data_IF_866346471897
#
_entry.id   IF_866346471897
#
_cell.length_a   1.000
_cell.length_b   1.000
_cell.length_c   1.000
_cell.angle_alpha   90.00
_cell.angle_beta   90.00
_cell.angle_gamma   90.00
#
_symmetry.space_group_name_H-M   'P 1'
#
loop_
_entity.id
_entity.type
_entity.pdbx_description
1 polymer ?
#
# COMPACT_ATOMS: atom_id res chain seq x y z
N UNK A 1 0.22 11.18 -24.90
CA UNK A 1 -1.14 11.39 -24.06
C UNK A 1 -0.09 11.51 -23.00
N UNK A 2 0.36 13.02 -22.38
CA UNK A 2 1.25 13.39 -21.38
C UNK A 2 0.99 12.88 -20.25
N UNK A 3 1.35 12.30 -19.21
CA UNK A 3 1.71 12.00 -17.69
C UNK A 3 1.41 13.19 -17.26
N UNK A 4 0.82 14.18 -16.85
CA UNK A 4 0.68 14.80 -16.05
C UNK A 4 1.52 14.49 -14.67
N UNK A 5 2.79 14.96 -14.24
CA UNK A 5 3.47 14.62 -13.42
C UNK A 5 2.95 15.62 -12.22
N UNK A 6 2.17 14.93 -11.02
CA UNK A 6 1.31 15.63 -9.81
C UNK A 6 2.49 15.88 -9.61
N UNK A 7 2.76 17.18 -9.42
CA UNK A 7 3.60 18.27 -8.54
C UNK A 7 3.16 18.73 -7.19
N UNK A 8 3.90 18.53 -6.38
CA UNK A 8 2.90 18.85 -5.00
C UNK A 8 2.32 20.14 -4.85
N UNK A 9 3.17 21.31 -5.69
CA UNK A 9 2.07 22.49 -6.04
C UNK A 9 0.33 22.08 -6.33
N UNK A 10 0.13 20.64 -7.30
CA UNK A 10 -1.08 20.81 -7.53
C UNK A 10 -2.24 19.75 -6.75
N UNK A 11 -1.15 19.42 -5.46
CA UNK A 11 -2.62 18.83 -4.61
C UNK A 11 -2.91 20.15 -3.92
N UNK A 12 -4.55 19.52 -3.71
CA UNK A 12 -5.54 20.56 -2.53
C UNK A 12 -4.59 20.29 -1.12
N UNK A 13 -4.72 21.38 0.03
CA UNK A 13 -4.53 20.84 1.32
C UNK A 13 -5.82 21.60 2.08
N UNK A 14 -6.46 20.88 2.90
CA UNK A 14 -8.05 21.00 3.38
C UNK A 14 -7.61 20.77 5.28
N UNK A 15 -8.08 21.69 5.86
CA UNK A 15 -7.69 21.58 7.26
C UNK A 15 -9.12 21.07 7.59
N UNK A 16 -9.38 19.90 8.76
CA UNK A 16 -10.20 19.85 10.17
C UNK A 16 -9.87 19.49 11.17
N UNK A 17 -10.89 19.78 12.21
CA UNK A 17 -10.51 19.74 13.59
C UNK A 17 -10.75 18.16 13.89
N UNK A 18 -9.90 17.75 14.78
CA UNK A 18 -9.86 16.01 15.12
C UNK A 18 -10.06 16.48 16.86
N UNK A 19 -10.60 15.16 17.64
CA UNK A 19 -10.38 14.98 18.83
C UNK A 19 -9.24 14.39 19.02
N UNK A 20 -8.97 13.89 18.42
CA UNK A 20 -7.74 12.83 18.53
C UNK A 20 -6.88 12.30 17.40
N UNK A 21 -5.47 12.69 17.08
CA UNK A 21 -4.79 12.07 15.78
C UNK A 21 -4.55 10.96 15.70
N UNK A 22 -4.81 9.38 15.34
CA UNK A 22 -3.92 8.13 15.86
C UNK A 22 -4.89 7.27 14.41
N UNK A 23 -3.74 7.91 13.20
CA UNK A 23 -4.28 7.25 12.15
C UNK A 23 -3.57 5.85 12.30
N UNK A 24 -2.89 5.05 12.86
CA UNK A 24 -2.45 3.65 12.85
C UNK A 24 -3.97 2.61 13.92
N UNK A 25 -4.94 3.54 14.04
CA UNK A 25 -5.97 3.22 15.12
C UNK A 25 -7.22 2.80 13.75
N UNK A 26 -7.38 4.52 13.36
CA UNK A 26 -8.43 4.50 11.90
C UNK A 26 -7.97 5.22 10.78
N UNK A 27 -8.06 4.42 9.98
CA UNK A 27 -7.11 4.14 8.76
C UNK A 27 -8.04 5.41 7.70
N UNK A 28 -9.58 6.21 8.11
CA UNK A 28 -10.15 7.24 7.38
C UNK A 28 -10.13 8.43 7.79
N UNK A 29 -10.98 9.37 7.26
CA UNK A 29 -11.76 10.49 7.50
C UNK A 29 -13.12 10.89 7.95
N UNK A 30 -13.62 10.21 8.83
CA UNK A 30 -15.23 9.77 9.28
C UNK A 30 -16.05 11.04 8.74
N UNK A 31 -17.21 10.97 8.89
CA UNK A 31 -18.40 11.62 8.40
C UNK A 31 -19.87 11.36 8.99
N UNK A 32 -20.47 11.75 10.59
CA UNK A 32 -21.57 11.39 10.69
C UNK A 32 -22.83 11.44 9.44
N UNK A 33 -22.69 12.00 8.58
CA UNK A 33 -24.07 11.99 7.25
C UNK A 33 -23.47 11.95 6.26
N UNK A 34 -23.50 10.64 5.62
CA UNK A 34 -23.17 10.48 4.24
C UNK A 34 -23.57 11.71 3.00
N UNK A 35 -23.85 12.63 3.13
CA UNK A 35 -24.13 13.75 2.50
C UNK A 35 -23.19 14.57 2.58
N UNK A 36 -22.50 14.97 3.83
CA UNK A 36 -21.21 15.62 4.03
C UNK A 36 -19.77 14.86 3.18
N UNK A 37 -20.00 13.53 3.41
CA UNK A 37 -18.65 12.87 3.09
C UNK A 37 -18.82 12.90 1.51
N UNK A 38 -20.65 13.02 0.66
CA UNK A 38 -20.27 13.23 -0.86
C UNK A 38 -20.24 14.63 -1.03
N UNK A 39 -20.45 15.46 -0.30
CA UNK A 39 -19.79 16.91 -0.73
C UNK A 39 -18.88 17.08 -1.12
N UNK A 40 -17.68 16.39 -0.08
CA UNK A 40 -16.46 16.35 -0.39
C UNK A 40 -15.62 15.43 -1.46
N UNK A 41 -16.41 14.38 -1.49
CA UNK A 41 -16.32 13.52 -2.72
C UNK A 41 -16.33 14.65 -3.93
N UNK A 42 -17.44 15.76 -4.01
CA UNK A 42 -17.47 16.68 -5.60
C UNK A 42 -15.97 17.35 -5.17
N UNK A 43 -15.76 17.65 -4.14
CA UNK A 43 -14.55 18.90 -4.01
C UNK A 43 -13.43 18.21 -4.10
N UNK A 44 -12.71 17.27 -3.57
CA UNK A 44 -11.71 16.67 -3.03
C UNK A 44 -10.85 15.61 -4.63
N UNK A 45 -9.72 15.58 -4.77
CA UNK A 45 -8.81 14.91 -5.51
C UNK A 45 -8.06 13.47 -5.02
N UNK A 46 -8.20 12.63 -5.84
CA UNK A 46 -6.62 11.66 -5.22
C UNK A 46 -5.45 12.03 -5.16
N UNK A 47 -5.34 11.71 -3.65
CA UNK A 47 -3.62 12.10 -3.02
C UNK A 47 -3.93 13.68 -2.79
N UNK A 48 -5.02 14.61 -2.30
CA UNK A 48 -5.06 15.59 -1.70
C UNK A 48 -4.69 15.21 0.17
N UNK A 49 -4.32 16.19 0.41
CA UNK A 49 -3.94 16.38 1.66
C UNK A 49 -5.15 17.13 2.61
N UNK A 50 -4.69 16.60 3.67
CA UNK A 50 -6.20 17.09 5.38
C UNK A 50 -5.23 17.24 6.15
N UNK A 51 -4.87 18.54 6.54
CA UNK A 51 -4.11 19.06 7.53
C UNK A 51 -5.06 19.01 9.04
N UNK A 52 -5.11 17.87 9.94
CA UNK A 52 -5.58 17.56 11.31
C UNK A 52 -5.17 18.96 11.95
N UNK A 53 -5.86 19.21 12.89
CA UNK A 53 -5.62 19.96 14.12
C UNK A 53 -6.58 19.79 15.40
N UNK A 54 -5.88 19.85 16.87
CA UNK A 54 -6.54 19.45 17.79
C UNK A 54 -8.05 20.19 17.73
N UNK A 55 -9.24 19.58 17.81
CA UNK A 55 -10.32 20.80 18.10
C UNK A 55 -10.28 20.99 19.45
N UNK A 56 -10.87 22.50 20.27
CA UNK A 56 -11.31 22.73 21.37
C UNK A 56 -12.48 22.15 22.01
N UNK A 57 -12.29 20.84 22.89
CA UNK A 57 -13.39 20.38 23.13
C UNK A 57 -12.57 19.35 24.95
N UNK A 58 -13.68 18.69 25.52
CA UNK A 58 -13.22 18.29 26.46
C UNK A 58 -12.29 16.98 25.97
N UNK A 59 -12.79 16.29 24.66
CA UNK A 59 -12.08 15.26 24.49
C UNK A 59 -10.93 15.10 24.22
N UNK A 60 -10.38 16.45 23.60
CA UNK A 60 -8.99 16.72 23.28
C UNK A 60 -8.23 16.59 24.14
N UNK A 61 -7.51 16.26 24.27
CA UNK A 61 -5.82 16.56 25.08
C UNK A 61 -5.54 17.99 25.35
N UNK A 62 -5.98 18.73 26.35
CA UNK A 62 -5.35 19.94 25.97
C UNK A 62 -4.41 21.08 25.66
N UNK A 63 -3.09 20.15 25.69
CA UNK A 63 -2.06 20.63 24.80
C UNK A 63 -1.59 20.22 23.58
N UNK A 64 -2.96 19.32 23.04
CA UNK A 64 -3.07 19.40 21.45
C UNK A 64 -4.05 20.09 20.97
N UNK A 65 -4.72 21.03 21.76
CA UNK A 65 -6.20 21.65 21.27
C UNK A 65 -5.27 23.10 20.40
N UNK A 66 -6.10 22.95 19.51
CA UNK A 66 -5.81 24.05 18.55
C UNK A 66 -4.08 23.95 18.19
N UNK A 67 -3.51 22.81 18.41
CA UNK A 67 -2.42 22.46 17.90
C UNK A 67 -2.49 21.81 16.45
N UNK A 68 -1.85 21.72 15.30
CA UNK A 68 -1.38 21.06 13.89
C UNK A 68 -1.28 19.62 15.04
N UNK A 69 -1.72 18.75 14.25
CA UNK A 69 -1.60 17.30 15.04
C UNK A 69 -0.65 16.56 13.27
N UNK A 70 -0.75 16.80 12.52
CA UNK A 70 -0.64 15.72 11.21
C UNK A 70 -1.20 16.21 9.71
N UNK A 71 -0.52 15.26 8.93
CA UNK A 71 -1.35 15.02 7.28
C UNK A 71 -2.13 14.26 7.12
N UNK A 72 -2.77 13.39 6.73
CA UNK A 72 -3.57 12.55 6.18
C UNK A 72 -3.77 12.62 4.19
N UNK A 73 -3.03 11.81 3.57
CA UNK A 73 -3.16 11.21 1.94
C UNK A 73 -4.50 10.52 2.08
N UNK A 74 -5.28 11.46 1.21
CA UNK A 74 -6.66 10.60 0.85
C UNK A 74 -7.07 10.36 -0.32
N UNK A 75 -7.30 8.79 -0.49
CA UNK A 75 -7.84 8.01 -1.56
C UNK A 75 -9.32 8.27 -2.32
N UNK A 76 -9.60 8.82 -3.11
CA UNK A 76 -11.56 9.11 -3.18
C UNK A 76 -11.79 7.80 -3.17
N UNK A 77 -11.94 6.82 -2.40
CA UNK A 77 -12.64 5.44 -2.33
C UNK A 77 -13.64 5.26 -0.78
N UNK A 78 -14.72 5.17 -0.87
CA UNK A 78 -15.63 5.33 0.10
C UNK A 78 -15.44 4.16 0.72
N UNK A 79 -15.33 4.33 2.25
CA UNK A 79 -15.63 2.92 3.25
C UNK A 79 -16.55 3.27 4.56
N UNK A 80 -16.86 2.33 5.33
CA UNK A 80 -17.26 2.41 6.77
C UNK A 80 -16.37 2.30 7.57
N UNK A 81 -16.42 3.22 8.41
CA UNK A 81 -15.49 3.24 9.81
C UNK A 81 -15.55 1.43 10.48
N UNK A 82 -16.51 0.78 10.18
CA UNK A 82 -15.84 -0.55 10.77
C UNK A 82 -15.16 -0.95 9.88
N UNK A 83 -14.83 -1.00 8.68
CA UNK A 83 -14.02 -1.55 7.63
C UNK A 83 -12.39 -1.10 8.47
N UNK A 84 -12.42 0.23 8.91
CA UNK A 84 -10.88 1.10 8.19
C UNK A 84 -10.59 1.66 9.87
N UNK A 85 -11.07 1.37 11.31
CA UNK A 85 -10.41 0.84 12.64
C UNK A 85 -10.30 -0.59 12.80
N UNK A 86 -9.69 -0.27 13.95
CA UNK A 86 -9.30 -1.66 14.67
C UNK A 86 -10.45 -1.79 16.21
N UNK A 87 -9.83 -2.79 17.12
CA UNK A 87 -10.92 -2.42 18.17
C UNK A 87 -10.75 -1.34 19.53
N UNK A 88 -8.95 -1.13 19.53
CA UNK A 88 -9.31 -0.09 20.43
C UNK A 88 -10.03 1.44 19.44
N UNK A 89 -9.82 1.51 18.45
CA UNK A 89 -10.85 2.90 18.04
C UNK A 89 -12.52 2.23 18.34
N UNK A 90 -13.09 1.14 17.82
CA UNK A 90 -14.15 1.19 18.31
C UNK A 90 -14.98 1.00 19.80
N UNK A 91 -13.76 0.77 20.29
CA UNK A 91 -14.37 0.34 22.16
C UNK A 91 -14.28 2.24 22.51
N UNK A 92 -13.18 3.05 22.09
CA UNK A 92 -13.12 4.14 22.08
C UNK A 92 -14.63 5.03 21.92
N UNK A 93 -14.95 4.46 20.59
CA UNK A 93 -16.87 5.19 20.60
C UNK A 93 -17.69 4.80 21.43
N UNK A 94 -17.74 3.58 21.58
CA UNK A 94 -18.48 2.91 22.46
C UNK A 94 -18.34 3.60 24.08
N UNK A 95 -17.32 3.77 24.30
CA UNK A 95 -16.99 4.42 25.59
C UNK A 95 -17.96 6.22 25.91
N UNK A 96 -17.44 6.66 24.56
CA UNK A 96 -18.45 7.93 24.37
C UNK A 96 -19.25 8.38 23.88
N UNK A 97 -20.24 6.63 23.72
CA UNK A 97 -21.45 6.72 23.08
C UNK A 97 -21.79 7.83 21.63
N UNK A 98 -20.87 7.15 20.87
CA UNK A 98 -20.74 7.61 19.45
C UNK A 98 -20.55 6.51 18.23
N UNK A 99 -21.28 5.63 18.43
CA UNK A 99 -21.52 4.54 17.75
C UNK A 99 -22.20 5.11 16.56
N UNK A 100 -23.08 6.37 15.98
CA UNK A 100 -23.31 6.89 15.07
C UNK A 100 -22.88 7.51 14.39
N UNK A 101 -21.88 7.82 15.03
CA UNK A 101 -20.77 9.08 14.43
C UNK A 101 -19.79 8.59 13.66
N UNK A 102 -19.32 9.85 12.71
CA UNK A 102 -18.24 9.59 11.63
C UNK A 102 -18.54 7.98 10.63
N UNK A 103 -19.67 7.20 10.62
CA UNK A 103 -19.90 5.77 10.32
C UNK A 103 -19.48 5.95 9.10
N UNK A 104 -19.74 7.65 8.04
CA UNK A 104 -19.18 7.58 6.64
C UNK A 104 -17.42 8.08 6.22
N UNK A 105 -16.99 7.23 5.77
CA UNK A 105 -15.56 7.35 5.68
C UNK A 105 -15.08 8.01 4.06
N UNK A 106 -13.67 8.88 4.19
CA UNK A 106 -13.28 8.54 2.86
C UNK A 106 -11.83 7.57 3.24
N UNK A 107 -11.23 7.18 2.41
CA UNK A 107 -10.20 6.35 2.74
C UNK A 107 -8.74 6.96 3.04
N UNK A 108 -8.47 6.91 4.04
CA UNK A 108 -6.95 7.59 3.75
C UNK A 108 -5.45 6.10 3.55
N UNK A 109 -4.65 6.74 3.18
CA UNK A 109 -3.53 5.94 2.37
C UNK A 109 -2.31 6.19 2.70
N UNK A 110 -1.94 7.43 3.31
CA UNK A 110 -0.74 7.65 4.00
C UNK A 110 -1.16 8.86 4.96
N UNK A 111 -0.68 9.03 6.18
CA UNK A 111 0.26 9.78 7.17
C UNK A 111 0.70 10.40 7.63
N UNK A 112 1.30 11.48 8.11
CA UNK A 112 2.02 12.33 8.50
C UNK A 112 2.05 12.88 10.38
N UNK A 113 2.67 12.54 10.99
CA UNK A 113 3.03 13.55 12.77
C UNK A 113 3.99 14.65 12.29
N UNK A 114 3.30 15.42 12.78
CA UNK A 114 4.19 16.94 12.92
C UNK A 114 4.71 16.65 13.85
N UNK A 115 6.26 17.37 13.65
CA UNK A 115 7.17 17.08 14.78
C UNK A 115 7.01 18.22 15.75
N UNK A 116 6.89 19.30 15.30
CA UNK A 116 6.63 20.72 16.52
C UNK A 116 5.37 20.83 16.60
N UNK A 117 4.86 21.49 17.56
CA UNK A 117 3.60 21.93 17.97
C UNK A 117 3.80 23.09 18.02
N UNK A 118 2.59 23.57 16.58
CA UNK A 118 2.30 24.76 16.26
C UNK A 118 0.42 25.59 16.30
N UNK A 119 -0.06 26.40 16.97
CA UNK A 119 -1.11 26.26 16.53
C UNK A 119 -1.70 26.74 15.40
N UNK A 120 -2.76 25.99 14.80
CA UNK A 120 -3.24 26.34 13.43
C UNK A 120 -3.25 27.57 12.95
N UNK A 121 -3.72 28.50 13.94
CA UNK A 121 -3.84 30.15 13.46
C UNK A 121 -2.62 30.45 12.73
N UNK A 122 -1.47 30.05 12.91
CA UNK A 122 0.28 30.70 12.44
C UNK A 122 -0.37 29.82 11.05
N UNK A 123 -0.26 28.68 10.50
CA UNK A 123 -0.73 28.30 9.80
C UNK A 123 -1.68 28.50 8.70
N UNK A 124 -2.99 28.66 8.94
CA UNK A 124 -4.27 28.60 8.26
C UNK A 124 -5.05 29.73 8.88
N UNK A 125 -4.18 30.97 8.84
CA UNK A 125 -5.54 32.14 9.89
C UNK A 125 -6.57 32.53 9.40
N UNK A 126 -6.43 32.53 7.71
CA UNK A 126 -8.09 32.63 7.07
C UNK A 126 -8.96 31.15 6.98
N UNK A 127 -8.59 30.07 7.23
CA UNK A 127 -9.31 29.09 7.27
C UNK A 127 -9.68 28.61 8.22
N UNK A 128 -9.07 28.87 9.46
CA UNK A 128 -9.19 28.43 11.22
C UNK A 128 -10.20 29.94 11.41
N UNK A 129 -10.63 31.08 10.46
CA UNK A 129 -11.68 31.52 10.55
C UNK A 129 -12.91 31.02 11.59
N UNK A 130 -13.55 32.02 12.46
CA UNK A 130 -15.07 31.74 13.20
C UNK A 130 -16.22 31.35 12.12
N UNK A 131 -16.19 32.44 11.29
CA UNK A 131 -17.32 32.11 9.73
C UNK A 131 -16.98 30.59 9.49
N UNK A 132 -16.00 30.04 9.35
CA UNK A 132 -15.40 28.69 8.93
C UNK A 132 -15.44 28.02 9.79
N UNK A 133 -16.22 27.76 11.50
CA UNK A 133 -15.72 26.55 12.41
C UNK A 133 -16.90 25.49 11.62
N UNK A 134 -17.89 25.85 11.67
CA UNK A 134 -19.15 24.52 11.30
C UNK A 134 -18.47 23.66 10.49
N UNK A 135 -17.92 24.39 9.07
CA UNK A 135 -17.69 23.90 7.84
C UNK A 135 -16.59 22.72 8.50
N UNK A 136 -14.91 23.32 9.03
CA UNK A 136 -14.26 22.56 9.60
C UNK A 136 -14.28 21.31 10.52
N UNK A 137 -15.33 21.43 11.36
CA UNK A 137 -15.49 20.74 11.87
C UNK A 137 -16.41 19.35 11.40
N UNK A 138 -17.26 19.95 10.46
CA UNK A 138 -17.99 18.46 9.43
C UNK A 138 -17.88 17.88 8.39
N UNK A 139 -16.68 18.83 7.69
CA UNK A 139 -16.19 18.67 6.27
C UNK A 139 -14.96 18.79 6.53
N UNK A 140 -14.63 19.94 6.07
CA UNK A 140 -12.83 19.97 5.82
C UNK A 140 -13.04 21.44 5.54
N UNK A 141 -12.07 22.82 5.20
CA UNK A 141 -12.25 23.56 4.40
C UNK A 141 -10.84 23.90 3.66
N UNK A 142 -10.80 24.32 2.05
CA UNK A 142 -9.56 24.05 1.55
C UNK A 142 -9.00 25.32 2.00
N UNK A 143 -7.48 25.28 1.99
CA UNK A 143 -6.38 25.65 3.02
C UNK A 143 -6.46 27.04 1.52
N UNK A 144 -5.91 28.47 1.57
CA UNK A 144 -5.38 29.11 0.68
C UNK A 144 -4.18 29.26 0.29
N UNK A 145 -3.58 29.41 -1.50
CA UNK A 145 -2.31 29.28 -1.37
C UNK A 145 -0.96 29.68 -0.36
N UNK A 146 -1.30 31.08 0.63
CA UNK A 146 -0.33 31.32 1.35
C UNK A 146 -0.50 30.42 2.54
N UNK A 147 -1.94 29.53 3.20
CA UNK A 147 -1.62 29.00 3.56
C UNK A 147 -1.10 27.67 3.32
N UNK A 148 -1.44 26.78 2.49
CA UNK A 148 -0.78 25.73 2.02
C UNK A 148 0.62 26.03 1.60
N UNK A 149 1.18 26.71 1.11
CA UNK A 149 3.02 27.31 1.47
C UNK A 149 3.03 27.20 3.07
N UNK A 150 2.55 27.39 3.97
CA UNK A 150 3.49 27.65 5.12
C UNK A 150 3.13 25.57 5.87
N UNK A 151 1.50 25.70 5.69
CA UNK A 151 1.70 23.68 5.82
C UNK A 151 2.46 23.24 5.45
N UNK A 152 3.05 23.20 3.85
CA UNK A 152 3.95 22.29 3.27
C UNK A 152 5.48 22.57 3.71
N UNK A 153 5.70 23.72 5.07
CA UNK A 153 7.06 23.96 5.50
C UNK A 153 7.25 22.89 6.79
N UNK A 154 6.19 22.54 7.40
CA UNK A 154 6.28 21.86 8.43
C UNK A 154 6.80 20.87 8.79
N UNK A 155 7.81 20.22 9.31
CA UNK A 155 8.63 19.16 9.87
C UNK A 155 7.68 18.07 10.09
N UNK A 156 7.90 17.12 9.44
CA UNK A 156 6.61 15.51 9.89
C UNK A 156 7.85 14.22 9.34
N UNK A 157 7.07 13.81 9.94
CA UNK A 157 7.25 12.38 9.65
C UNK A 157 6.33 11.02 9.38
N UNK A 158 6.38 10.52 8.37
CA UNK A 158 5.27 8.86 8.20
C UNK A 158 4.94 8.62 9.25
N UNK A 159 4.29 7.98 9.54
CA UNK A 159 3.73 6.66 10.32
C UNK A 159 2.44 6.13 9.36
N UNK A 160 1.84 4.85 9.86
CA UNK A 160 1.67 3.92 9.65
C UNK A 160 -0.30 4.28 9.20
N UNK A 161 -0.71 3.86 8.84
CA UNK A 161 -2.27 3.68 8.41
C UNK A 161 -3.10 2.47 8.65
N UNK A 162 -3.63 2.47 9.44
CA UNK A 162 -4.66 1.29 9.68
C UNK A 162 -5.39 1.01 8.04
N UNK A 163 -5.24 -0.66 8.06
CA UNK A 163 -5.58 -0.86 6.53
C UNK A 163 -4.85 -0.89 5.54
N UNK A 164 -3.65 0.13 6.05
CA UNK A 164 -2.40 -0.33 4.63
C UNK A 164 -1.28 -0.85 4.70
N UNK A 165 -0.54 -0.78 4.12
CA UNK A 165 0.17 -2.35 3.99
C UNK A 165 1.52 -1.45 5.45
N UNK A 166 2.03 -2.49 6.39
CA UNK A 166 2.45 -1.83 7.30
C UNK A 166 4.54 -0.66 6.25
N UNK A 167 4.67 0.08 7.04
CA UNK A 167 5.91 0.79 6.54
C UNK A 167 6.82 -0.06 7.10
N UNK A 168 8.25 -0.33 6.76
CA UNK A 168 9.44 -0.77 7.94
C UNK A 168 9.85 0.65 8.41
N UNK A 169 10.67 0.32 9.15
CA UNK A 169 11.05 1.73 9.97
C UNK A 169 12.02 2.40 9.17
N UNK A 170 12.88 2.13 8.40
CA UNK A 170 14.10 2.09 7.47
C UNK A 170 13.06 3.08 6.61
N UNK A 171 11.87 2.94 6.21
CA UNK A 171 11.57 3.52 5.66
C UNK A 171 10.33 4.88 5.60
N UNK A 172 10.55 5.04 6.50
CA UNK A 172 9.57 6.15 7.33
C UNK A 172 10.49 7.51 7.02
N UNK A 173 10.25 8.20 6.43
CA UNK A 173 10.57 9.36 5.79
C UNK A 173 10.30 10.35 6.58
N UNK A 174 11.36 11.35 7.07
CA UNK A 174 11.31 12.59 7.75
C UNK A 174 11.92 13.42 6.92
N UNK A 175 11.24 14.92 7.30
CA UNK A 175 11.54 15.50 6.92
C UNK A 175 10.56 16.94 6.40
N UNK A 176 10.29 18.48 5.77
CA UNK A 176 9.42 18.97 5.67
C UNK A 176 8.10 18.51 4.74
N UNK A 177 6.76 18.63 4.96
CA UNK A 177 6.41 17.88 4.34
C UNK A 177 6.07 18.22 3.18
N UNK A 178 6.43 19.34 2.18
CA UNK A 178 7.22 19.31 0.97
C UNK A 178 8.04 18.34 0.32
N UNK A 179 9.31 17.87 1.23
CA UNK A 179 10.46 17.09 0.80
C UNK A 179 9.68 15.78 1.46
N UNK A 180 8.80 15.23 1.52
CA UNK A 180 8.70 13.75 2.14
C UNK A 180 7.83 13.56 0.74
N UNK A 181 7.32 14.26 -0.13
CA UNK A 181 6.37 14.23 -1.08
C UNK A 181 6.27 14.58 -2.56
N UNK A 182 8.44 15.01 -2.52
CA UNK A 182 8.87 15.07 -3.85
C UNK A 182 9.83 13.46 -4.36
N UNK A 183 9.73 13.16 -5.57
CA UNK A 183 10.39 11.71 -5.70
C UNK A 183 11.95 11.80 -5.00
N UNK A 184 12.32 10.67 -4.82
CA UNK A 184 13.22 10.68 -4.15
C UNK A 184 14.26 11.18 -5.40
N UNK A 185 15.66 11.18 -5.03
CA UNK A 185 17.05 11.63 -5.65
C UNK A 185 17.38 10.35 -5.67
N UNK A 186 18.06 9.54 -7.30
CA UNK A 186 18.65 8.74 -7.24
C UNK A 186 19.71 8.42 -6.24
N UNK A 187 19.89 7.20 -6.06
CA UNK A 187 21.35 7.20 -4.58
C UNK A 187 22.90 7.49 -5.61
N UNK A 188 23.47 8.61 -5.34
CA UNK A 188 24.64 8.66 -5.94
C UNK A 188 25.74 7.54 -6.66
N UNK A 189 25.89 7.36 -7.65
CA UNK A 189 26.97 6.06 -8.31
C UNK A 189 27.98 5.68 -7.44
N UNK A 190 27.94 5.02 -6.80
CA UNK A 190 29.04 4.56 -5.87
C UNK A 190 30.57 3.84 -6.88
N UNK A 191 31.58 4.28 -6.82
CA UNK A 191 32.70 4.10 -7.81
C UNK A 191 33.97 3.05 -6.81
N UNK A 192 34.20 2.02 -7.41
CA UNK A 192 35.05 1.18 -6.46
C UNK A 192 34.31 -0.64 -6.79
N UNK A 193 35.53 -0.90 -6.96
CA UNK A 193 35.24 -2.82 -6.90
C UNK A 193 34.19 -3.24 -6.07
N UNK A 194 32.60 -3.75 -6.58
CA UNK A 194 32.27 -4.42 -5.81
C UNK A 194 32.12 -6.18 -5.64
N UNK A 195 33.01 -6.74 -5.02
CA UNK A 195 32.99 -7.91 -4.62
C UNK A 195 32.13 -8.87 -3.97
N UNK A 196 31.10 -9.61 -4.72
CA UNK A 196 30.02 -10.60 -3.89
C UNK A 196 30.59 -11.89 -3.91
N UNK A 197 30.57 -12.82 -2.70
CA UNK A 197 30.69 -14.03 -2.74
C UNK A 197 29.79 -14.88 -2.51
N UNK A 198 28.84 -15.47 -3.39
CA UNK A 198 27.41 -16.25 -3.89
C UNK A 198 27.58 -17.70 -3.06
N UNK A 199 27.32 -18.09 -2.20
CA UNK A 199 27.36 -19.66 -2.02
C UNK A 199 26.00 -20.54 -2.51
N UNK A 200 26.34 -21.29 -3.40
CA UNK A 200 24.82 -21.73 -3.70
C UNK A 200 24.22 -22.59 -2.98
N UNK A 201 22.91 -23.14 -2.46
CA UNK A 201 22.14 -23.86 -1.57
C UNK A 201 20.59 -23.72 -2.41
N UNK A 202 20.00 -23.41 -0.66
CA UNK A 202 18.18 -24.12 -0.99
C UNK A 202 18.11 -22.93 -1.93
N UNK A 203 17.20 -23.19 -3.35
CA UNK A 203 16.57 -22.29 -4.15
C UNK A 203 15.04 -22.80 -4.99
N UNK A 204 14.62 -21.68 -5.11
CA UNK A 204 12.76 -21.69 -5.20
C UNK A 204 12.53 -21.45 -6.39
N UNK A 205 11.59 -22.72 -7.32
CA UNK A 205 11.02 -22.15 -8.28
C UNK A 205 9.36 -21.41 -7.68
N UNK A 206 9.25 -20.32 -8.31
CA UNK A 206 8.06 -19.73 -7.93
C UNK A 206 7.28 -19.27 -8.57
N UNK A 207 6.04 -19.00 -8.28
CA UNK A 207 4.98 -18.69 -9.37
C UNK A 207 4.48 -17.05 -9.05
N UNK A 208 4.25 -15.67 -9.24
CA UNK A 208 3.93 -14.79 -8.95
C UNK A 208 2.93 -14.17 -10.13
N UNK A 209 1.91 -14.07 -9.28
CA UNK A 209 0.70 -13.66 -10.01
C UNK A 209 0.17 -12.00 -10.10
N UNK A 210 -0.02 -11.37 -10.79
CA UNK A 210 -0.35 -10.02 -10.64
C UNK A 210 -1.65 -9.42 -10.41
N UNK A 211 -1.59 -9.05 -9.29
CA UNK A 211 -3.31 -9.06 -8.38
C UNK A 211 -4.42 -8.81 -9.09
N UNK A 212 -4.07 -7.93 -10.92
CA UNK A 212 -5.18 -7.20 -11.61
C UNK A 212 -4.81 -8.48 -12.35
N UNK A 213 -5.80 -8.07 -13.61
CA UNK A 213 -6.03 -8.91 -15.05
C UNK A 213 -4.93 -8.24 -15.86
N UNK A 214 -4.23 -9.11 -16.60
CA UNK A 214 -3.17 -8.80 -18.17
C UNK A 214 -3.34 -7.90 -18.42
N UNK A 215 -4.30 -7.49 -18.75
CA UNK A 215 -4.71 -6.23 -19.59
C UNK A 215 -4.52 -4.66 -18.80
N UNK A 216 -3.82 -4.94 -17.56
CA UNK A 216 -3.29 -3.45 -16.40
C UNK A 216 -2.06 -2.79 -17.38
N UNK A 217 -1.34 -4.23 -17.63
CA UNK A 217 -0.15 -4.04 -18.47
C UNK A 217 0.25 -4.14 -19.83
N UNK A 218 -0.83 -5.23 -20.28
CA UNK A 218 -0.24 -5.55 -21.74
C UNK A 218 -1.57 -4.75 -22.87
N UNK A 219 -2.11 -3.67 -22.35
CA UNK A 219 -3.11 -3.08 -23.00
C UNK A 219 -4.67 -3.96 -22.48
N UNK A 220 -5.84 -3.20 -23.31
CA UNK A 220 -6.67 -3.48 -23.26
C UNK A 220 -7.70 -4.08 -24.68
N UNK A 221 -6.84 -4.78 -25.54
CA UNK A 221 -6.63 -5.38 -26.99
C UNK A 221 -5.97 -6.58 -26.69
N UNK A 222 -6.30 -7.91 -27.15
CA UNK A 222 -5.74 -8.83 -27.56
C UNK A 222 -6.11 -10.63 -26.70
N UNK A 223 -5.52 -11.37 -26.89
CA UNK A 223 -6.16 -12.68 -26.78
C UNK A 223 -5.61 -12.73 -24.78
N UNK A 224 -4.81 -11.55 -24.58
CA UNK A 224 -4.90 -11.64 -23.07
C UNK A 224 -5.77 -10.52 -21.98
N UNK A 225 -6.93 -10.66 -22.91
CA UNK A 225 -7.84 -9.79 -21.96
C UNK A 225 -8.37 -10.75 -21.03
N UNK A 226 -8.97 -10.01 -19.74
CA UNK A 226 -9.68 -11.13 -18.95
C UNK A 226 -8.61 -11.90 -18.47
N UNK A 227 -7.32 -12.89 -19.19
CA UNK A 227 -6.67 -13.50 -18.27
C UNK A 227 -5.70 -13.24 -17.25
N UNK A 228 -5.56 -14.15 -16.10
CA UNK A 228 -4.55 -13.55 -15.25
C UNK A 228 -3.15 -13.79 -16.32
N UNK A 229 -2.12 -12.63 -15.79
CA UNK A 229 -0.86 -12.65 -16.33
C UNK A 229 -0.16 -13.33 -14.83
N UNK A 230 0.84 -14.20 -15.31
CA UNK A 230 2.23 -14.64 -14.10
C UNK A 230 3.25 -15.02 -14.86
N UNK A 231 4.14 -14.85 -13.67
CA UNK A 231 5.46 -14.47 -13.90
C UNK A 231 5.87 -16.31 -12.98
N UNK A 232 7.20 -16.59 -13.75
CA UNK A 232 7.62 -18.18 -13.38
C UNK A 232 9.00 -17.17 -13.13
N UNK A 233 9.64 -17.39 -12.57
CA UNK A 233 11.06 -17.87 -12.10
C UNK A 233 11.92 -18.83 -11.08
N UNK A 234 12.86 -18.35 -10.73
CA UNK A 234 13.71 -19.24 -9.49
C UNK A 234 14.60 -18.32 -8.84
N UNK A 235 14.90 -18.36 -7.15
CA UNK A 235 15.66 -17.53 -6.64
C UNK A 235 15.60 -18.32 -4.92
N UNK A 236 16.92 -18.14 -4.55
CA UNK A 236 17.22 -18.11 -3.19
C UNK A 236 16.23 -17.85 -1.96
N UNK A 237 15.52 -16.16 -2.71
CA UNK A 237 14.74 -15.88 -1.53
C UNK A 237 13.28 -15.16 -2.56
N UNK A 238 12.53 -15.69 -2.90
CA UNK A 238 11.62 -15.53 -3.42
C UNK A 238 10.96 -13.95 -2.73
N UNK A 239 10.64 -13.82 -1.90
CA UNK A 239 10.51 -12.27 -0.88
C UNK A 239 11.11 -11.68 -1.52
N UNK A 240 12.74 -11.55 -1.45
CA UNK A 240 13.10 -10.50 -1.58
C UNK A 240 12.96 -9.98 -3.42
N UNK A 241 12.49 -11.10 -3.28
CA UNK A 241 12.76 -11.10 -5.31
C UNK A 241 11.23 -10.11 -5.67
N UNK A 242 10.32 -10.95 -4.75
CA UNK A 242 9.08 -10.07 -4.85
C UNK A 242 8.89 -8.66 -4.88
N UNK A 243 9.43 -7.96 -3.30
CA UNK A 243 10.36 -6.98 -3.63
C UNK A 243 10.68 -6.05 -4.01
N UNK A 244 11.84 -6.84 -5.26
CA UNK A 244 12.41 -6.32 -5.97
C UNK A 244 11.80 -5.53 -7.31
N UNK A 245 10.73 -7.07 -7.28
CA UNK A 245 10.13 -6.64 -8.76
C UNK A 245 8.84 -5.66 -8.41
N UNK A 246 8.24 -5.79 -7.53
CA UNK A 246 7.19 -4.63 -6.73
C UNK A 246 8.06 -2.71 -7.26
N UNK A 247 9.23 -3.33 -6.25
CA UNK A 247 10.04 -1.86 -6.07
C UNK A 247 10.04 -0.93 -7.70
N UNK A 248 9.80 -1.91 -8.65
CA UNK A 248 10.10 -0.86 -10.17
C UNK A 248 8.37 -0.23 -10.31
N UNK A 249 7.49 -0.15 -9.51
CA UNK A 249 6.11 0.06 -9.38
C UNK A 249 6.19 1.42 -8.77
N UNK A 250 5.62 2.75 -8.87
CA UNK A 250 5.15 3.85 -8.05
C UNK A 250 4.51 3.39 -6.68
N UNK A 251 4.57 4.22 -6.02
CA UNK A 251 3.73 3.22 -4.72
C UNK A 251 2.28 3.54 -5.02
N UNK A 252 1.96 4.08 -5.66
CA UNK A 252 0.27 4.45 -5.85
C UNK A 252 0.15 3.46 -7.74
N UNK A 253 0.63 2.69 -7.74
CA UNK A 253 0.40 1.89 -8.87
C UNK A 253 -0.77 0.77 -8.23
N UNK A 254 -2.08 0.56 -8.85
CA UNK A 254 -3.25 0.02 -8.89
C UNK A 254 -2.89 -1.68 -8.89
N UNK A 255 -1.58 -1.85 -9.66
CA UNK A 255 -1.19 -3.34 -9.67
C UNK A 255 -0.03 -3.32 -8.79
N UNK A 256 0.04 -4.84 -8.49
CA UNK A 256 1.64 -5.17 -7.56
C UNK A 256 1.45 -6.87 -8.07
N UNK A 257 2.51 -7.75 -8.11
CA UNK A 257 2.81 -8.72 -7.72
C UNK A 257 3.00 -9.62 -6.66
N UNK A 258 2.09 -10.42 -6.43
CA UNK A 258 1.94 -11.43 -5.64
C UNK A 258 2.30 -12.51 -5.85
N UNK A 259 3.45 -13.20 -4.78
CA UNK A 259 4.12 -14.38 -4.73
C UNK A 259 2.68 -15.55 -4.14
N UNK A 260 2.69 -16.30 -5.58
CA UNK A 260 1.23 -17.27 -5.08
C UNK A 260 1.40 -18.75 -4.42
N UNK A 261 3.06 -19.55 -5.20
CA UNK A 261 3.38 -20.50 -4.92
C UNK A 261 4.47 -20.38 -5.22
N UNK A 262 5.90 -21.39 -4.41
CA UNK A 262 7.10 -21.69 -4.50
C UNK A 262 7.34 -23.02 -4.03
N UNK A 263 8.77 -23.45 -4.30
CA UNK A 263 8.81 -25.14 -4.32
C UNK A 263 9.91 -24.62 -4.16
N UNK A 264 10.91 -25.36 -2.94
CA UNK A 264 12.47 -25.57 -2.78
C UNK A 264 12.64 -26.72 -3.96
N UNK A 265 13.85 -26.89 -3.98
CA UNK A 265 14.99 -27.46 -4.17
C UNK A 265 16.17 -27.52 -3.91
N UNK A 266 17.53 -28.17 -4.21
CA UNK A 266 18.14 -28.40 -3.45
C UNK A 266 19.51 -27.65 -3.65
N UNK A 267 19.53 -26.79 -4.72
CA UNK A 267 20.58 -25.75 -4.99
C UNK A 267 20.33 -25.32 -6.75
N UNK A 268 20.81 -24.04 -6.60
CA UNK A 268 20.51 -23.39 -8.06
C UNK A 268 20.47 -24.03 -9.09
N UNK A 269 21.40 -24.86 -9.52
CA UNK A 269 21.37 -26.14 -10.97
C UNK A 269 19.86 -26.84 -11.26
N UNK A 270 19.53 -27.13 -10.27
CA UNK A 270 18.26 -28.18 -9.97
C UNK A 270 16.93 -27.09 -10.08
N UNK A 271 17.36 -26.39 -9.22
CA UNK A 271 15.79 -25.14 -9.76
C UNK A 271 16.00 -24.79 -11.25
N UNK A 272 17.31 -24.80 -11.61
CA UNK A 272 17.36 -23.79 -13.14
C UNK A 272 17.36 -24.57 -14.48
N UNK A 273 17.49 -25.65 -13.75
CA UNK A 273 16.87 -27.54 -14.73
C UNK A 273 15.14 -27.63 -14.68
N UNK A 274 14.48 -26.92 -13.78
CA UNK A 274 13.30 -27.14 -13.27
C UNK A 274 12.60 -26.26 -13.92
N UNK A 275 12.86 -24.80 -13.65
CA UNK A 275 12.09 -23.45 -14.28
C UNK A 275 12.46 -23.36 -16.13
N UNK A 276 13.39 -24.37 -16.20
CA UNK A 276 13.37 -24.51 -17.54
C UNK A 276 12.57 -24.89 -18.35
N UNK A 277 12.30 -26.24 -18.21
CA UNK A 277 11.19 -27.18 -17.61
C UNK A 277 9.93 -27.21 -17.82
N UNK A 278 9.36 -26.47 -17.09
CA UNK A 278 8.55 -25.88 -16.30
C UNK A 278 8.20 -24.37 -17.74
N UNK A 279 9.04 -23.75 -17.80
CA UNK A 279 9.10 -22.55 -19.16
C UNK A 279 8.67 -23.32 -20.38
N UNK A 280 9.04 -24.22 -20.98
CA UNK A 280 8.77 -25.16 -22.21
C UNK A 280 7.09 -25.76 -22.00
N UNK A 281 6.83 -25.87 -21.13
CA UNK A 281 5.84 -26.68 -20.56
C UNK A 281 4.72 -25.38 -20.88
N UNK A 282 5.02 -24.79 -20.57
CA UNK A 282 3.98 -23.65 -20.08
C UNK A 282 3.99 -22.61 -21.21
N UNK A 283 4.87 -22.42 -22.08
CA UNK A 283 4.97 -21.96 -23.64
C UNK A 283 4.06 -23.29 -24.25
N UNK A 284 3.88 -24.44 -24.41
CA UNK A 284 2.73 -25.38 -24.61
C UNK A 284 1.06 -25.15 -24.87
N UNK A 285 0.99 -24.43 -22.76
CA UNK A 285 -0.20 -25.05 -22.49
C UNK A 285 -1.23 -23.11 -22.46
N UNK A 286 0.07 -22.15 -22.16
CA UNK A 286 -0.39 -20.76 -22.11
C UNK A 286 0.48 -20.08 -23.38
N UNK A 287 -0.14 -18.83 -22.99
CA UNK A 287 0.01 -17.78 -24.28
C UNK A 287 1.13 -17.03 -23.55
N UNK A 288 2.60 -17.21 -24.14
CA UNK A 288 3.90 -16.54 -24.14
C UNK A 288 3.70 -14.91 -23.68
N UNK A 289 4.02 -13.98 -22.57
CA UNK A 289 4.55 -12.94 -23.30
C UNK A 289 6.08 -12.38 -23.24
N UNK A 290 6.59 -13.51 -23.63
CA UNK A 290 8.20 -13.30 -23.63
C UNK A 290 9.03 -13.59 -22.65
N UNK A 291 10.25 -14.09 -22.54
CA UNK A 291 11.00 -14.14 -21.38
C UNK A 291 10.15 -15.05 -20.21
N UNK A 292 9.98 -14.75 -19.21
CA UNK A 292 9.34 -15.28 -18.02
C UNK A 292 8.27 -15.25 -17.99
N UNK A 293 7.11 -14.35 -18.83
CA UNK A 293 5.73 -14.15 -18.51
C UNK A 293 4.79 -15.05 -19.35
N UNK A 294 3.57 -15.27 -18.72
CA UNK A 294 2.34 -16.31 -19.65
C UNK A 294 1.33 -15.43 -19.14
N UNK A 295 -0.06 -15.90 -20.16
CA UNK A 295 -1.06 -15.55 -19.73
C UNK A 295 -1.91 -16.77 -19.86
N UNK A 296 -2.94 -16.95 -19.19
CA UNK A 296 -4.07 -17.84 -18.83
C UNK A 296 -4.91 -17.72 -18.01
N UNK A 297 -6.03 -18.52 -17.88
CA UNK A 297 -6.94 -18.83 -16.80
C UNK A 297 -6.48 -19.54 -15.64
N UNK A 298 -6.37 -18.41 -14.91
CA UNK A 298 -5.60 -18.57 -13.24
C UNK A 298 -5.86 -20.00 -12.27
N UNK A 299 -6.65 -20.72 -12.66
CA UNK A 299 -7.02 -21.97 -11.70
C UNK A 299 -5.99 -23.05 -13.35
N UNK A 300 -5.96 -22.52 -14.36
CA UNK A 300 -5.26 -23.77 -14.91
C UNK A 300 -3.57 -23.33 -14.87
N UNK A 301 -3.13 -22.19 -14.84
CA UNK A 301 -1.78 -21.80 -14.75
C UNK A 301 -1.02 -22.44 -12.86
N UNK A 302 -1.99 -21.95 -12.16
CA UNK A 302 -1.57 -22.49 -10.70
C UNK A 302 -1.94 -24.14 -10.42
N UNK A 303 -2.89 -24.72 -11.60
CA UNK A 303 -2.58 -26.36 -11.17
C UNK A 303 -1.75 -26.79 -11.93
N UNK A 304 -1.29 -26.30 -13.10
CA UNK A 304 0.18 -26.66 -14.15
C UNK A 304 1.55 -26.34 -13.43
N UNK A 305 1.10 -25.31 -12.27
CA UNK A 305 2.82 -25.28 -11.78
C UNK A 305 2.37 -26.23 -10.65
N UNK A 306 1.80 -26.26 -9.83
CA UNK A 306 1.36 -27.52 -8.82
C UNK A 306 1.87 -28.72 -8.85
N UNK A 307 1.32 -29.21 -10.02
CA UNK A 307 1.30 -30.87 -10.67
C UNK A 307 2.90 -30.45 -10.91
N UNK A 308 3.48 -30.13 -12.16
CA UNK A 308 5.02 -29.71 -12.20
C UNK A 308 5.98 -30.05 -10.79
N UNK A 309 5.70 -29.40 -9.70
CA UNK A 309 6.16 -29.36 -8.74
C UNK A 309 6.30 -30.35 -7.77
N UNK A 310 4.81 -31.06 -7.89
CA UNK A 310 4.53 -32.16 -6.95
C UNK A 310 5.80 -33.61 -7.89
N UNK A 311 5.06 -33.37 -9.37
CA UNK A 311 6.42 -34.38 -10.11
C UNK A 311 7.43 -34.70 -9.91
N UNK A 312 8.36 -33.35 -9.75
CA UNK A 312 10.04 -33.18 -8.97
C UNK A 312 10.20 -33.62 -7.57
N UNK A 313 9.39 -33.30 -6.60
CA UNK A 313 9.39 -33.79 -5.46
C UNK A 313 9.90 -35.66 -5.20
N UNK A 314 10.60 -35.67 -4.39
CA UNK A 314 11.41 -37.05 -4.42
C UNK A 314 9.91 -38.10 -3.80
N UNK A 315 10.16 -38.94 -4.43
CA UNK A 315 8.91 -40.18 -3.93
C UNK A 315 9.17 -40.93 -2.84
N UNK A 316 8.39 -40.40 -1.86
CA UNK A 316 8.94 -41.16 -0.60
C UNK A 316 8.24 -42.73 -0.71
N UNK A 317 9.28 -43.34 -1.15
CA UNK A 317 8.68 -44.42 -1.08
C UNK A 317 8.62 -45.18 0.20
N UNK A 318 7.17 -45.52 0.78
CA UNK A 318 7.44 -45.99 1.89
C UNK A 318 7.65 -47.22 1.99
N UNK A 319 8.34 -47.31 3.13
CA UNK A 319 9.45 -48.55 4.12
C UNK A 319 8.41 -49.83 3.61
N UNK A 320 8.64 -51.09 3.38
CA UNK A 320 8.10 -52.08 2.66
C UNK A 320 7.48 -52.78 4.01
N UNK A 321 6.14 -52.60 3.77
CA UNK A 321 5.32 -52.89 5.22
C UNK A 321 5.88 -54.53 5.49
N UNK A 322 6.18 -54.21 6.41
CA UNK A 322 6.95 -55.93 7.56
C UNK A 322 5.47 -57.31 7.36
N UNK A 323 5.45 -57.86 5.87
CA UNK A 323 4.57 -58.54 6.05
C UNK A 323 4.75 -60.32 7.14
N UNK A 324 4.49 -59.61 8.12
CA UNK A 324 4.26 -61.19 8.64
C UNK A 324 2.90 -61.81 8.39
N UNK A 325 3.03 -62.63 7.62
CA UNK A 325 2.25 -63.94 7.79
C UNK A 325 3.46 -65.03 8.74
N UNK A 326 2.53 -65.97 8.75
CA UNK A 326 3.27 -67.38 9.49
C UNK A 326 4.11 -67.92 10.73
N UNK A 327 3.52 -68.18 11.65
CA UNK A 327 2.79 -69.35 11.38
C UNK A 327 2.09 -69.55 13.35
#
# INVERSE_FOLDING_TARGET
>A
MKLEQFSPEDRQIWVRAFYGFNPEEAGYIGFTHEAQREDMFRKMKDGDLVLIYGAVDSLTQVDLQRQILGFLEIKLERCLDVDRQNEASKQWKLDHSFEDRWTYGIKVVRAWRVINRVHIKTIAPKSYDNKYRFERTTKAVLLEQDEKRRAFSHPVYQVNVFGEPPIGEDDLRKGTMEEVLKPSKGIPPSFGDRNSKHEDGENHLYLMKLSTNAEMLLGNSGPHVGKALVKIGRSNDPLRRLKEVNGGFPERAVCRWALMHHQPFEDGNTAHTYETELKARFAKEFTSQAGEFYTGEWGAIERAFQLFCFSKMPKILAAPGKAKGVK
#
